data_IF_536392990313
#
_entry.id   IF_536392990313
#
_cell.length_a   1.000
_cell.length_b   1.000
_cell.length_c   1.000
_cell.angle_alpha   90.00
_cell.angle_beta   90.00
_cell.angle_gamma   90.00
#
_symmetry.space_group_name_H-M   'P 1'
#
loop_
_entity.id
_entity.type
_entity.pdbx_description
1 polymer ?
#
# COMPACT_ATOMS: atom_id res chain seq x y z
N UNK A 1 -6.39 20.90 -1.69
CA UNK A 1 -6.28 19.68 -1.95
C UNK A 1 -4.39 19.38 -2.55
N UNK A 2 -3.87 19.28 -1.82
CA UNK A 2 -2.45 18.91 -1.62
C UNK A 2 -2.01 17.98 -2.97
N UNK A 3 -1.18 18.28 -3.72
CA UNK A 3 -0.46 17.56 -5.38
C UNK A 3 0.35 17.31 -4.61
N UNK A 4 1.01 16.02 -4.38
CA UNK A 4 1.87 15.02 -4.24
C UNK A 4 2.69 14.54 -5.73
N UNK A 5 3.84 14.26 -6.29
CA UNK A 5 4.56 13.77 -6.87
C UNK A 5 4.60 12.71 -7.31
N UNK A 6 3.85 12.26 -8.49
CA UNK A 6 3.90 10.73 -8.56
C UNK A 6 4.61 9.43 -8.14
N UNK A 7 6.08 10.19 -8.16
CA UNK A 7 7.38 9.44 -8.19
C UNK A 7 7.20 9.44 -6.37
N UNK A 8 6.60 10.10 -5.04
CA UNK A 8 6.77 10.13 -3.97
C UNK A 8 5.42 9.07 -3.98
N UNK A 9 4.72 8.29 -4.44
CA UNK A 9 3.66 7.80 -3.74
C UNK A 9 3.67 6.32 -4.80
N UNK A 10 3.34 5.76 -4.11
CA UNK A 10 2.21 3.87 -4.68
C UNK A 10 1.19 3.86 -4.84
N UNK A 11 0.44 3.22 -5.64
CA UNK A 11 -1.02 2.44 -6.17
C UNK A 11 -0.66 0.78 -4.90
N UNK A 12 -1.42 1.01 -4.38
CA UNK A 12 -1.47 -0.53 -3.15
C UNK A 12 -2.91 -0.90 -3.26
N UNK A 13 -2.85 -2.31 -3.16
CA UNK A 13 -4.41 -3.05 -3.36
C UNK A 13 -4.78 -2.44 -1.18
N UNK A 14 -6.04 -2.04 -1.31
CA UNK A 14 -6.92 -2.37 0.43
C UNK A 14 -6.66 -3.52 0.34
N UNK A 15 -7.28 -4.35 0.09
CA UNK A 15 -7.09 -5.83 0.64
C UNK A 15 -6.18 -6.69 -0.74
N UNK A 16 -4.82 -6.80 -0.08
CA UNK A 16 -4.07 -7.76 -0.82
C UNK A 16 -4.38 -9.13 -1.89
N UNK A 17 -4.09 -8.97 -3.66
CA UNK A 17 -4.53 -10.19 -4.33
C UNK A 17 -4.52 -11.60 -2.97
N UNK A 18 -3.24 -11.18 -2.39
CA UNK A 18 -3.02 -12.64 -1.77
C UNK A 18 -3.85 -13.47 -0.68
N UNK A 19 -4.23 -12.14 -0.65
CA UNK A 19 -5.59 -11.91 0.80
C UNK A 19 -7.17 -12.59 0.24
N UNK A 20 -7.15 -12.97 -1.15
CA UNK A 20 -8.42 -12.92 -1.84
C UNK A 20 -9.22 -11.49 -2.48
N UNK A 21 -8.30 -10.09 -2.35
CA UNK A 21 -8.45 -9.02 -2.96
C UNK A 21 -8.82 -8.81 -4.67
N UNK A 22 -9.41 -8.14 -4.95
CA UNK A 22 -9.47 -7.92 -6.50
C UNK A 22 -8.73 -7.00 -6.78
N UNK A 23 -8.80 -6.84 -8.50
CA UNK A 23 -7.78 -6.01 -9.06
C UNK A 23 -9.20 -4.75 -9.85
N UNK A 24 -9.04 -4.02 -8.71
CA UNK A 24 -10.23 -2.94 -9.24
C UNK A 24 -10.07 -1.47 -9.22
N UNK A 25 -10.48 -0.63 -9.40
CA UNK A 25 -10.25 1.14 -8.94
C UNK A 25 -11.46 1.28 -7.26
N UNK A 26 -11.66 0.19 -7.10
CA UNK A 26 -12.42 0.37 -5.49
C UNK A 26 -11.89 -0.62 -4.41
N UNK A 27 -10.51 -1.10 -5.02
CA UNK A 27 -9.69 -2.16 -4.08
C UNK A 27 -8.42 -1.48 -4.12
N UNK A 28 -8.19 -0.07 -4.80
CA UNK A 28 -6.79 0.33 -4.54
C UNK A 28 -7.05 1.91 -4.23
N UNK A 29 -5.65 2.14 -3.34
CA UNK A 29 -5.69 3.64 -2.95
C UNK A 29 -4.02 3.69 -3.11
N UNK A 30 -3.81 5.37 -3.01
CA UNK A 30 -2.37 6.13 -3.08
C UNK A 30 -1.76 6.54 -1.58
N UNK A 31 -0.50 5.77 -1.97
CA UNK A 31 -0.23 5.61 -0.39
C UNK A 31 1.48 6.23 -0.51
N UNK A 32 1.70 7.29 0.51
CA UNK A 32 3.46 7.49 0.38
C UNK A 32 4.15 6.07 0.93
N UNK A 33 5.34 6.13 0.45
CA UNK A 33 6.38 5.13 0.61
C UNK A 33 6.32 4.57 2.22
N UNK A 34 6.03 5.71 2.89
CA UNK A 34 5.92 5.27 4.68
C UNK A 34 4.38 4.57 5.44
N UNK A 35 3.30 5.01 4.63
CA UNK A 35 1.94 4.48 5.02
C UNK A 35 2.22 2.76 3.99
N UNK A 36 2.56 3.08 3.04
CA UNK A 36 2.46 1.67 2.25
C UNK A 36 3.49 0.72 2.97
N UNK A 37 4.93 1.24 3.80
CA UNK A 37 5.66 -0.09 4.84
C UNK A 37 4.91 -0.37 5.74
N UNK A 38 3.84 0.93 6.39
CA UNK A 38 3.24 0.39 7.73
C UNK A 38 2.11 -0.46 7.41
N UNK A 39 1.25 -0.56 6.23
CA UNK A 39 0.24 -1.25 5.51
C UNK A 39 1.34 -2.38 5.48
N UNK A 40 1.98 -2.99 4.49
CA UNK A 40 2.54 -4.12 4.57
C UNK A 40 2.54 -4.76 6.19
N UNK A 41 3.23 -4.59 6.75
CA UNK A 41 3.49 -4.89 8.19
C UNK A 41 2.03 -5.03 8.74
N UNK A 42 1.00 -4.22 8.77
CA UNK A 42 0.08 -4.71 9.68
C UNK A 42 -0.53 -5.60 8.51
N UNK A 43 -0.31 -5.83 7.57
CA UNK A 43 -1.40 -7.26 6.92
C UNK A 43 -0.76 -8.45 6.82
N UNK A 44 0.89 -8.41 6.83
CA UNK A 44 1.51 -9.70 6.51
C UNK A 44 2.64 -9.60 7.56
N UNK A 45 2.08 -9.37 9.26
CA UNK A 45 2.78 -9.54 10.17
C UNK A 45 4.12 -9.47 10.35
N UNK A 46 4.81 -8.71 9.49
CA UNK A 46 6.03 -8.28 9.29
C UNK A 46 7.08 -7.99 9.95
N UNK A 47 7.65 -8.31 10.80
CA UNK A 47 7.94 -8.03 12.41
C UNK A 47 9.83 -7.85 12.06
N UNK A 48 9.87 -6.89 11.11
CA UNK A 48 11.45 -6.70 10.55
C UNK A 48 11.40 -5.68 9.95
N UNK A 49 13.39 -5.18 10.39
CA UNK A 49 13.54 -3.67 9.63
C UNK A 49 13.82 -4.41 8.10
N UNK A 50 13.04 -2.82 7.33
CA UNK A 50 13.78 -3.01 5.92
C UNK A 50 15.06 -3.32 5.37
N UNK A 51 15.49 -4.53 4.67
CA UNK A 51 16.77 -4.31 3.83
C UNK A 51 16.82 -2.55 3.29
#
# INVERSE_FOLDING_TARGET
METFPASAVDVDHVRPLAMGGTDTDGNVQVLCRGCHRLKIRAEFDIAGPPF
#
